data_IF_636256941700
#
_entry.id   IF_636256941700
#
_cell.length_a   1.000
_cell.length_b   1.000
_cell.length_c   1.000
_cell.angle_alpha   90.00
_cell.angle_beta   90.00
_cell.angle_gamma   90.00
#
_symmetry.space_group_name_H-M   'P 1'
#
loop_
_entity.id
_entity.type
_entity.pdbx_description
1 polymer ?
#
# COMPACT_ATOMS: atom_id res chain seq x y z
N UNK A 1 -1.69 -30.95 4.29
CA UNK A 1 -3.11 -29.99 4.97
C UNK A 1 -2.33 -29.39 6.49
N UNK A 2 -2.41 -28.58 6.53
CA UNK A 2 -2.04 -27.86 7.99
C UNK A 2 -3.17 -28.16 8.63
N UNK A 3 -2.92 -28.73 10.09
CA UNK A 3 -4.34 -28.83 10.99
C UNK A 3 -4.87 -27.27 10.97
N UNK A 4 -6.28 -27.54 11.10
CA UNK A 4 -6.89 -26.40 11.37
C UNK A 4 -6.84 -26.02 12.79
N UNK A 5 -6.14 -24.79 12.95
CA UNK A 5 -6.44 -24.33 15.15
C UNK A 5 -7.55 -24.41 15.21
N UNK A 6 -7.52 -25.20 16.58
CA UNK A 6 -8.71 -26.12 17.63
C UNK A 6 -9.25 -24.80 17.84
N UNK A 7 -10.38 -24.61 18.46
CA UNK A 7 -11.19 -23.24 18.86
C UNK A 7 -9.86 -23.12 20.13
N UNK A 8 -10.07 -21.60 20.07
CA UNK A 8 -9.33 -21.34 20.96
C UNK A 8 -9.23 -21.77 22.56
N UNK A 9 -8.26 -21.94 23.38
CA UNK A 9 -8.84 -22.52 24.79
C UNK A 9 -8.52 -21.45 25.71
N UNK A 10 -9.16 -21.59 26.09
CA UNK A 10 -9.38 -20.65 27.54
C UNK A 10 -8.36 -19.74 28.11
N UNK A 11 -7.01 -19.94 27.83
CA UNK A 11 -6.15 -19.25 27.84
C UNK A 11 -6.51 -18.24 26.90
N UNK A 12 -6.26 -18.45 25.72
CA UNK A 12 -6.52 -17.36 24.56
C UNK A 12 -7.61 -16.39 24.77
N UNK A 13 -8.85 -16.81 25.70
CA UNK A 13 -10.17 -15.84 25.72
C UNK A 13 -9.34 -14.56 26.70
N UNK A 14 -8.32 -15.14 27.71
CA UNK A 14 -7.66 -14.17 28.56
C UNK A 14 -6.59 -13.22 28.27
N UNK A 15 -6.10 -13.09 27.13
CA UNK A 15 -5.29 -12.47 26.39
C UNK A 15 -5.56 -11.11 25.96
N UNK A 16 -5.15 -10.10 26.76
CA UNK A 16 -5.55 -8.97 26.61
C UNK A 16 -4.39 -7.79 25.58
N UNK A 17 -4.78 -7.98 24.50
CA UNK A 17 -3.13 -7.22 23.48
C UNK A 17 -3.65 -5.86 23.05
N UNK A 18 -3.48 -5.05 23.53
CA UNK A 18 -3.49 -3.38 23.42
C UNK A 18 -2.52 -3.41 22.51
N UNK A 19 -2.77 -2.17 21.36
CA UNK A 19 -1.78 -1.97 20.73
C UNK A 19 -0.82 -0.79 21.08
N UNK A 20 0.82 -0.95 21.05
CA UNK A 20 1.27 0.43 21.60
C UNK A 20 1.39 1.92 20.63
N UNK A 21 1.75 2.32 20.66
CA UNK A 21 1.82 3.48 20.06
C UNK A 21 3.12 3.52 19.19
N UNK A 22 2.85 3.39 17.47
CA UNK A 22 3.39 3.06 16.66
C UNK A 22 3.80 3.90 15.49
N UNK A 23 5.46 4.37 15.41
CA UNK A 23 5.90 5.38 14.65
C UNK A 23 6.06 4.81 13.21
N UNK A 24 5.24 4.40 12.46
CA UNK A 24 5.15 4.02 11.06
C UNK A 24 5.43 2.13 11.01
N UNK A 25 5.01 1.66 9.87
CA UNK A 25 5.23 0.21 9.37
C UNK A 25 6.17 0.50 8.25
N UNK A 26 5.75 1.18 7.06
CA UNK A 26 5.78 0.77 6.26
C UNK A 26 5.97 -0.75 5.52
N UNK A 27 5.70 -1.36 5.76
CA UNK A 27 5.44 -3.07 5.66
C UNK A 27 6.57 -3.89 6.71
N UNK A 28 7.64 -3.13 7.28
CA UNK A 28 8.39 -4.09 8.22
C UNK A 28 8.15 -4.28 9.34
N UNK A 29 6.46 -4.20 9.34
CA UNK A 29 5.81 -4.78 10.86
C UNK A 29 4.88 -6.19 10.67
N UNK A 30 4.65 -6.70 9.43
CA UNK A 30 3.54 -7.39 8.73
C UNK A 30 4.24 -8.91 9.59
N UNK A 31 5.62 -9.33 9.54
CA UNK A 31 6.10 -9.85 9.93
C UNK A 31 6.16 -10.27 11.62
N UNK A 32 6.16 -10.85 12.68
CA UNK A 32 6.16 -11.23 14.47
C UNK A 32 7.44 -11.98 14.42
N UNK A 33 8.51 -10.51 14.22
CA UNK A 33 9.85 -10.41 14.89
C UNK A 33 10.36 -10.85 15.88
N UNK A 34 9.29 -10.39 16.97
CA UNK A 34 9.93 -10.07 17.95
C UNK A 34 8.67 -10.69 19.11
N UNK A 35 7.39 -10.57 18.49
CA UNK A 35 6.28 -11.17 19.30
C UNK A 35 6.13 -12.07 19.84
N UNK A 36 6.37 -13.33 19.21
CA UNK A 36 6.23 -14.58 19.83
C UNK A 36 7.53 -15.04 20.78
N UNK A 37 8.67 -14.22 20.62
CA UNK A 37 10.15 -14.86 21.65
C UNK A 37 9.58 -14.03 22.93
N UNK A 38 8.78 -12.82 23.02
CA UNK A 38 8.68 -12.21 23.75
C UNK A 38 7.01 -12.94 24.65
N UNK A 39 6.52 -13.25 24.10
CA UNK A 39 5.35 -14.14 24.60
C UNK A 39 5.56 -15.60 25.18
N UNK A 40 6.17 -16.17 24.46
CA UNK A 40 6.96 -17.53 25.07
C UNK A 40 7.46 -17.41 25.92
N UNK A 41 8.95 -16.34 26.46
CA UNK A 41 9.53 -16.22 27.59
C UNK A 41 8.74 -15.65 28.63
N UNK A 42 7.69 -14.85 28.29
CA UNK A 42 7.10 -14.03 29.89
C UNK A 42 5.67 -15.78 29.71
N UNK A 43 5.57 -16.30 28.85
CA UNK A 43 4.75 -18.04 29.12
C UNK A 43 5.07 -18.44 30.36
N UNK A 44 7.15 -19.33 29.99
CA UNK A 44 7.69 -20.31 30.51
C UNK A 44 8.35 -19.18 32.21
N UNK A 45 8.49 -17.83 32.32
CA UNK A 45 9.20 -17.19 33.54
C UNK A 45 8.04 -16.82 34.18
N UNK A 46 6.83 -16.80 33.94
CA UNK A 46 5.58 -15.93 34.77
C UNK A 46 5.90 -14.71 35.24
N UNK A 47 6.57 -14.04 34.04
CA UNK A 47 7.36 -12.63 34.69
C UNK A 47 6.61 -11.88 33.66
N UNK A 48 6.66 -10.21 33.38
CA UNK A 48 7.07 -9.61 32.38
C UNK A 48 8.19 -9.73 31.71
N UNK A 49 7.96 -9.85 30.27
CA UNK A 49 9.12 -9.49 29.41
C UNK A 49 9.26 -8.90 28.49
N UNK A 50 10.70 -8.23 28.07
CA UNK A 50 10.51 -7.38 26.88
C UNK A 50 11.75 -7.68 26.18
N UNK A 51 11.65 -8.17 24.86
CA UNK A 51 12.49 -8.11 23.58
C UNK A 51 12.74 -7.05 23.01
N UNK A 52 13.66 -6.76 22.42
CA UNK A 52 14.09 -5.48 21.94
C UNK A 52 15.72 -5.84 21.14
N UNK A 53 15.39 -5.50 19.67
CA UNK A 53 16.35 -5.93 18.97
C UNK A 53 17.27 -4.57 18.91
N UNK A 54 18.66 -4.07 19.02
CA UNK A 54 19.98 -3.60 18.65
C UNK A 54 19.37 -2.97 16.72
N UNK A 55 20.17 -2.00 16.75
CA UNK A 55 19.61 -1.82 15.28
C UNK A 55 20.64 -2.65 14.63
N UNK A 56 21.64 -3.06 15.07
CA UNK A 56 22.51 -4.20 13.86
C UNK A 56 21.52 -5.03 13.51
N UNK A 57 21.30 -5.68 14.75
CA UNK A 57 20.28 -7.09 14.79
C UNK A 57 18.88 -6.41 13.82
N UNK A 58 18.09 -5.36 14.09
CA UNK A 58 17.42 -5.39 13.12
C UNK A 58 17.66 -5.00 11.18
N UNK A 59 18.72 -4.57 10.84
CA UNK A 59 19.05 -4.42 10.24
C UNK A 59 19.47 -5.86 9.52
N UNK A 60 20.10 -6.80 10.33
CA UNK A 60 20.40 -7.74 9.50
C UNK A 60 19.18 -8.80 9.33
N UNK A 61 18.25 -8.88 10.70
CA UNK A 61 17.47 -10.06 10.45
C UNK A 61 15.56 -9.65 9.85
N UNK A 62 15.43 -7.98 10.04
CA UNK A 62 14.20 -7.75 9.77
C UNK A 62 13.49 -7.81 8.26
N UNK A 63 13.05 -7.87 7.54
CA UNK A 63 12.40 -8.42 6.32
C UNK A 63 12.97 -6.99 5.32
N UNK A 64 13.57 -7.13 4.37
CA UNK A 64 13.89 -6.00 3.28
C UNK A 64 12.94 -5.88 2.15
N UNK A 65 12.75 -4.77 1.40
CA UNK A 65 12.30 -4.98 0.38
C UNK A 65 13.40 -6.07 -1.15
N UNK A 66 12.44 -6.47 -1.53
CA UNK A 66 12.75 -8.04 -2.41
C UNK A 66 13.85 -7.56 -3.57
N UNK A 67 15.08 -7.85 -3.31
CA UNK A 67 15.92 -7.81 -4.57
C UNK A 67 15.08 -8.41 -5.66
N UNK A 68 15.36 -8.01 -6.94
CA UNK A 68 14.48 -8.94 -8.18
C UNK A 68 15.15 -8.28 -9.45
N UNK A 69 15.90 -9.75 -10.31
CA UNK A 69 16.43 -9.53 -11.16
C UNK A 69 15.33 -9.76 -12.73
N UNK A 70 15.24 -8.75 -13.61
CA UNK A 70 13.92 -7.96 -14.35
C UNK A 70 14.63 -7.88 -15.83
N UNK A 71 14.29 -8.61 -16.96
CA UNK A 71 14.55 -9.15 -18.10
C UNK A 71 13.01 -8.38 -18.57
N UNK A 72 12.88 -7.18 -19.50
CA UNK A 72 11.96 -6.79 -19.92
C UNK A 72 11.80 -6.18 -21.40
N UNK A 73 11.04 -6.83 -22.00
CA UNK A 73 11.27 -6.03 -23.82
C UNK A 73 9.88 -5.89 -24.22
N UNK A 74 9.41 -4.71 -24.76
CA UNK A 74 8.84 -3.73 -25.48
C UNK A 74 8.86 -3.51 -26.46
N UNK A 75 7.57 -3.62 -27.32
CA UNK A 75 7.40 -3.25 -28.40
C UNK A 75 6.56 -2.29 -28.92
N UNK A 76 6.42 -1.49 -30.17
CA UNK A 76 5.76 -0.73 -30.19
C UNK A 76 5.90 -0.29 -32.36
N UNK A 77 4.51 0.09 -32.49
CA UNK A 77 4.65 1.03 -33.79
C UNK A 77 5.57 2.27 -33.70
N UNK A 78 5.60 2.25 -35.23
CA UNK A 78 6.57 3.74 -35.65
C UNK A 78 5.96 4.90 -34.79
N UNK A 79 4.04 5.07 -34.74
CA UNK A 79 3.40 5.78 -34.03
C UNK A 79 3.74 6.24 -32.67
N UNK A 80 4.17 4.99 -31.91
CA UNK A 80 4.50 4.76 -30.29
C UNK A 80 3.20 4.11 -29.74
N UNK A 81 2.45 3.57 -30.66
CA UNK A 81 1.18 2.70 -30.11
C UNK A 81 1.97 1.16 -29.61
N UNK A 82 1.95 0.87 -28.29
CA UNK A 82 2.74 -0.11 -27.72
C UNK A 82 1.46 -1.87 -28.10
N UNK A 83 2.19 -2.60 -28.77
CA UNK A 83 2.04 -3.26 -29.22
C UNK A 83 1.73 -5.03 -28.13
N UNK A 84 2.82 -4.72 -27.74
CA UNK A 84 2.84 -5.76 -26.35
C UNK A 84 4.18 -5.69 -25.40
N UNK A 85 4.10 -6.52 -24.15
CA UNK A 85 5.56 -6.17 -23.36
C UNK A 85 5.19 -8.04 -22.69
N UNK A 86 6.65 -8.63 -22.85
CA UNK A 86 7.16 -9.59 -22.26
C UNK A 86 8.31 -9.23 -21.37
N UNK A 87 7.91 -9.44 -19.99
CA UNK A 87 8.23 -9.80 -18.36
C UNK A 87 8.69 -10.82 -17.96
N UNK A 88 9.92 -11.32 -17.46
CA UNK A 88 10.19 -12.28 -16.27
C UNK A 88 10.98 -11.69 -15.11
N UNK A 89 10.51 -11.94 -14.13
CA UNK A 89 10.82 -11.51 -12.77
C UNK A 89 11.59 -12.42 -11.91
N UNK A 90 12.30 -12.30 -11.18
CA UNK A 90 13.29 -13.32 -10.45
C UNK A 90 13.13 -12.90 -9.51
N UNK A 91 12.51 -12.89 -7.84
CA UNK A 91 12.58 -12.09 -6.76
C UNK A 91 13.74 -13.05 -5.94
N UNK A 92 14.79 -11.99 -5.34
CA UNK A 92 15.29 -13.18 -3.98
C UNK A 92 14.11 -12.81 -2.95
N UNK A 93 13.56 -13.95 -1.92
CA UNK A 93 12.88 -13.62 -0.95
C UNK A 93 14.16 -14.13 0.29
N UNK A 94 15.16 -13.99 0.14
CA UNK A 94 15.95 -14.74 1.05
C UNK A 94 15.92 -15.50 1.70
N UNK A 95 15.97 -16.00 2.84
CA UNK A 95 16.19 -17.37 3.87
C UNK A 95 15.08 -18.14 4.33
N UNK A 96 14.00 -17.29 4.38
CA UNK A 96 12.33 -17.69 4.52
C UNK A 96 11.47 -17.09 4.00
N UNK A 97 10.46 -17.01 3.37
CA UNK A 97 9.55 -17.22 2.82
C UNK A 97 8.71 -15.62 3.22
N UNK A 98 8.90 -15.17 4.15
CA UNK A 98 7.78 -13.96 4.94
C UNK A 98 6.48 -13.87 4.20
N UNK A 99 6.82 -12.95 3.03
CA UNK A 99 5.90 -12.65 2.17
C UNK A 99 6.11 -12.47 0.76
N UNK A 100 7.30 -13.61 0.13
CA UNK A 100 8.08 -13.28 -1.12
C UNK A 100 6.59 -13.83 -2.14
N UNK A 101 6.16 -15.13 -2.13
CA UNK A 101 4.96 -15.30 -2.75
C UNK A 101 4.27 -14.34 -3.62
N UNK A 102 3.50 -13.44 -2.27
CA UNK A 102 2.54 -12.21 -2.64
C UNK A 102 2.72 -10.96 -2.90
N UNK A 103 4.10 -10.82 -2.80
CA UNK A 103 4.95 -9.87 -3.50
C UNK A 103 5.40 -9.97 -5.03
N UNK A 104 5.73 -11.11 -5.39
CA UNK A 104 5.89 -11.46 -6.38
C UNK A 104 4.88 -11.55 -7.26
N UNK A 105 3.66 -12.04 -6.87
CA UNK A 105 2.24 -12.03 -7.49
C UNK A 105 2.20 -10.69 -7.78
N UNK A 106 2.32 -9.62 -7.10
CA UNK A 106 2.08 -7.86 -6.74
C UNK A 106 2.67 -7.28 -7.99
N UNK A 107 3.51 -7.83 -8.14
CA UNK A 107 4.71 -7.17 -8.64
C UNK A 107 4.60 -7.80 -10.66
N UNK A 108 4.11 -8.91 -10.52
CA UNK A 108 3.97 -9.29 -12.06
C UNK A 108 2.09 -8.57 -12.50
N UNK A 109 1.57 -8.89 -11.51
CA UNK A 109 0.32 -8.20 -11.79
C UNK A 109 0.13 -6.51 -12.11
N UNK A 110 1.22 -6.33 -11.80
CA UNK A 110 1.39 -4.72 -12.21
C UNK A 110 2.86 -4.10 -13.31
N UNK A 111 3.22 -5.11 -13.50
CA UNK A 111 4.82 -5.07 -14.16
C UNK A 111 4.52 -4.41 -15.70
N UNK A 112 2.94 -4.26 -16.10
CA UNK A 112 3.25 -3.78 -17.45
C UNK A 112 2.39 -2.33 -17.10
N UNK A 113 2.22 -1.69 -15.69
CA UNK A 113 2.26 -0.24 -15.78
C UNK A 113 0.86 -0.24 -15.99
N UNK A 114 0.56 0.87 -15.94
CA UNK A 114 -0.99 1.40 -15.96
C UNK A 114 -1.24 1.81 -17.22
N UNK A 115 -1.23 1.01 -18.72
CA UNK A 115 -1.03 1.23 -20.02
C UNK A 115 -2.11 0.24 -20.62
N UNK A 116 -2.32 0.44 -21.50
CA UNK A 116 -3.65 -0.65 -22.52
C UNK A 116 -2.19 -1.14 -23.34
N UNK A 117 -2.46 -2.27 -23.27
CA UNK A 117 -1.58 -3.21 -24.52
C UNK A 117 -2.66 -4.34 -24.97
N UNK A 118 -2.25 -4.92 -26.25
CA UNK A 118 -2.96 -5.71 -27.23
C UNK A 118 -2.57 -7.25 -26.86
N UNK A 119 -1.49 -7.61 -26.40
CA UNK A 119 -0.11 -8.15 -26.05
C UNK A 119 0.60 -8.44 -24.82
N UNK A 120 0.38 -9.34 -24.22
CA UNK A 120 1.87 -9.38 -23.30
C UNK A 120 1.75 -10.86 -22.36
N UNK A 121 2.37 -11.49 -21.93
CA UNK A 121 3.41 -12.45 -21.37
C UNK A 121 4.57 -11.95 -19.96
N UNK A 122 3.80 -12.52 -18.67
CA UNK A 122 4.55 -11.89 -17.54
C UNK A 122 4.61 -12.73 -17.21
N UNK A 123 6.11 -13.44 -16.58
CA UNK A 123 6.26 -14.67 -15.64
C UNK A 123 6.95 -14.20 -14.61
N UNK A 124 6.92 -14.77 -13.52
CA UNK A 124 7.54 -14.86 -11.92
C UNK A 124 8.01 -15.69 -11.50
N UNK A 125 9.34 -15.68 -10.36
CA UNK A 125 9.46 -16.94 -9.87
C UNK A 125 10.38 -16.29 -9.00
N UNK A 126 9.80 -16.53 -7.11
CA UNK A 126 10.26 -16.34 -6.11
C UNK A 126 11.62 -17.59 -5.79
N UNK A 127 12.87 -16.55 -5.60
CA UNK A 127 13.86 -17.94 -4.87
C UNK A 127 14.00 -17.55 -3.24
N UNK A 128 14.54 -18.60 -2.40
CA UNK A 128 15.20 -18.84 -1.19
C UNK A 128 16.71 -18.46 -1.80
N UNK A 129 17.11 -18.10 -0.86
CA UNK A 129 18.63 -17.54 -0.74
C UNK A 129 19.35 -17.63 0.33
N UNK A 130 20.12 -17.32 1.19
CA UNK A 130 21.16 -17.25 2.02
C UNK A 130 21.11 -15.87 2.45
N UNK A 131 20.50 -15.22 1.62
CA UNK A 131 20.88 -13.51 2.25
C UNK A 131 19.76 -13.32 2.90
N UNK A 132 19.52 -12.27 3.85
CA UNK A 132 18.45 -11.61 4.43
C UNK A 132 17.45 -11.82 4.06
N UNK A 133 15.88 -11.99 5.17
CA UNK A 133 14.80 -11.78 4.74
C UNK A 133 14.41 -11.03 3.80
N UNK A 134 13.29 -11.20 2.84
CA UNK A 134 12.78 -10.03 2.13
C UNK A 134 11.28 -10.36 2.31
N UNK A 135 10.88 -9.44 2.80
CA UNK A 135 9.38 -9.36 2.95
C UNK A 135 8.38 -7.85 3.01
N UNK A 136 7.30 -7.39 2.87
CA UNK A 136 6.48 -6.63 2.99
C UNK A 136 7.54 -5.65 3.02
N UNK A 137 7.46 -4.42 2.00
CA UNK A 137 7.73 -3.20 2.15
C UNK A 137 7.20 -2.14 1.33
N UNK A 138 7.06 -0.84 1.82
CA UNK A 138 6.24 0.63 0.54
C UNK A 138 6.14 0.04 -0.78
N UNK A 139 4.93 -0.45 -1.28
CA UNK A 139 5.13 -0.66 -2.65
C UNK A 139 4.68 -2.35 -3.05
N UNK A 140 5.67 -2.65 -2.43
CA UNK A 140 5.15 -4.74 -1.98
C UNK A 140 5.38 -5.16 -3.81
N UNK A 141 6.69 -5.06 -4.09
CA UNK A 141 6.96 -5.48 -5.61
C UNK A 141 6.29 -4.32 -6.30
N UNK A 142 5.06 -3.83 -6.99
CA UNK A 142 5.16 -2.83 -7.90
C UNK A 142 6.11 -1.77 -8.00
N UNK A 143 7.10 -1.12 -7.05
CA UNK A 143 7.78 -0.35 -7.32
C UNK A 143 8.98 -0.74 -7.92
N UNK A 144 9.51 -1.86 -7.94
CA UNK A 144 10.37 -3.00 -8.80
C UNK A 144 10.18 -2.64 -10.48
N UNK A 145 8.73 -3.38 -10.17
CA UNK A 145 8.84 -3.29 -12.09
C UNK A 145 8.23 -2.14 -12.94
N UNK A 146 7.32 -1.37 -11.84
CA UNK A 146 7.48 0.25 -12.46
C UNK A 146 8.74 0.92 -12.65
N UNK A 147 9.61 0.66 -12.13
CA UNK A 147 11.17 1.20 -12.39
C UNK A 147 11.50 0.75 -13.62
N UNK A 148 11.70 -0.74 -13.81
CA UNK A 148 11.74 -1.43 -15.26
C UNK A 148 10.73 -0.70 -16.63
N UNK A 149 9.71 -1.07 -16.51
CA UNK A 149 8.66 -0.14 -17.78
C UNK A 149 9.02 0.98 -17.65
N UNK A 150 9.03 1.91 -16.99
CA UNK A 150 9.02 3.12 -17.17
C UNK A 150 10.48 3.59 -17.92
N UNK A 151 11.30 3.01 -17.17
CA UNK A 151 12.82 3.06 -18.06
C UNK A 151 12.32 2.56 -19.73
N UNK A 152 12.04 1.57 -19.52
CA UNK A 152 11.67 1.47 -21.39
C UNK A 152 10.74 2.33 -21.91
N UNK A 153 9.77 3.04 -21.47
CA UNK A 153 9.25 3.42 -22.59
C UNK A 153 9.67 5.24 -22.79
N UNK A 154 10.82 5.09 -21.21
CA UNK A 154 11.68 6.56 -21.73
C UNK A 154 12.69 6.18 -23.27
N UNK A 155 13.67 5.20 -22.89
CA UNK A 155 14.14 4.58 -23.84
C UNK A 155 13.23 4.04 -25.52
N UNK A 156 12.32 3.62 -25.29
CA UNK A 156 11.51 3.84 -26.70
C UNK A 156 11.03 5.15 -26.85
N UNK A 157 10.66 6.15 -26.39
CA UNK A 157 10.37 7.47 -26.73
C UNK A 157 11.86 8.01 -27.49
N UNK A 158 12.29 8.18 -27.28
CA UNK A 158 14.02 8.53 -27.49
C UNK A 158 14.12 7.99 -28.89
N UNK A 159 14.23 6.15 -29.06
CA UNK A 159 14.17 5.77 -30.41
C UNK A 159 13.31 5.82 -31.09
N UNK A 160 11.84 6.59 -31.16
CA UNK A 160 11.04 6.60 -32.05
C UNK A 160 11.02 8.22 -32.38
N UNK A 161 11.92 9.26 -31.50
CA UNK A 161 11.38 10.31 -31.58
C UNK A 161 10.40 11.35 -31.20
N UNK A 162 9.80 10.55 -30.27
CA UNK A 162 8.21 11.25 -29.95
C UNK A 162 9.02 11.48 -27.90
N UNK A 163 8.12 12.73 -27.34
CA UNK A 163 8.50 12.69 -26.30
C UNK A 163 8.06 11.49 -25.30
N UNK A 164 8.56 11.91 -24.23
CA UNK A 164 8.20 10.70 -23.04
C UNK A 164 6.94 10.90 -21.94
N UNK A 165 6.35 12.02 -22.31
CA UNK A 165 5.18 12.59 -21.89
C UNK A 165 4.13 12.18 -22.81
N UNK A 166 4.61 11.77 -24.31
CA UNK A 166 3.28 11.72 -25.30
C UNK A 166 3.19 10.31 -25.69
N UNK A 167 4.49 9.38 -25.30
CA UNK A 167 4.23 7.94 -25.55
C UNK A 167 3.43 7.29 -24.15
N UNK A 168 3.49 8.09 -22.84
CA UNK A 168 2.31 7.76 -22.31
C UNK A 168 0.68 8.27 -22.27
N UNK A 169 0.78 9.53 -22.88
CA UNK A 169 -0.57 9.95 -22.46
C UNK A 169 -1.30 9.35 -24.10
N UNK A 170 -0.65 8.73 -25.05
CA UNK A 170 -1.08 7.44 -26.01
C UNK A 170 -1.78 6.30 -25.48
N UNK A 171 -0.22 5.74 -24.78
CA UNK A 171 -0.75 4.45 -24.16
C UNK A 171 -1.58 4.94 -23.23
N UNK A 172 -2.05 5.35 -22.37
CA UNK A 172 -2.38 5.54 -21.27
C UNK A 172 -3.84 4.86 -21.04
N UNK A 173 -4.04 3.97 -19.67
CA UNK A 173 -4.96 3.07 -19.54
C UNK A 173 -6.45 4.31 -19.56
N UNK A 174 -7.82 3.73 -20.03
CA UNK A 174 -8.55 4.52 -20.00
C UNK A 174 -10.17 3.70 -19.68
N UNK A 175 -11.39 4.39 -18.92
CA UNK A 175 -11.77 3.54 -19.07
C UNK A 175 -12.58 2.73 -19.78
N UNK A 176 -13.06 1.47 -19.43
CA UNK A 176 -13.61 0.73 -20.38
C UNK A 176 -12.62 -0.33 -20.87
N UNK A 177 -11.72 -0.22 -21.10
CA UNK A 177 -10.21 -0.36 -21.17
C UNK A 177 -10.04 -2.31 -20.56
N UNK A 178 -8.84 -2.60 -21.07
CA UNK A 178 -8.63 -4.06 -20.05
C UNK A 178 -7.42 -3.53 -19.33
N UNK A 179 -7.19 -4.04 -17.99
CA UNK A 179 -6.01 -4.49 -17.79
C UNK A 179 -5.38 -5.38 -17.97
N UNK A 180 -3.66 -6.04 -18.08
CA UNK A 180 -2.73 -7.51 -18.01
C UNK A 180 -3.35 -8.15 -17.49
N UNK A 181 -4.33 -8.10 -16.20
CA UNK A 181 -4.84 -8.88 -14.91
C UNK A 181 -6.23 -9.66 -15.61
N UNK A 182 -6.65 -8.92 -16.43
CA UNK A 182 -8.18 -9.01 -17.12
C UNK A 182 -9.06 -8.10 -16.35
N UNK A 183 -8.54 -7.15 -15.58
CA UNK A 183 -10.02 -5.95 -14.74
C UNK A 183 -9.91 -5.28 -16.19
N UNK A 184 -11.49 -4.78 -16.07
CA UNK A 184 -11.72 -4.03 -17.31
C UNK A 184 -12.12 -2.37 -16.03
N UNK A 185 -11.59 -1.45 -16.96
CA UNK A 185 -11.50 -0.30 -15.61
C UNK A 185 -12.66 0.73 -15.70
N UNK A 186 -13.44 1.26 -14.93
CA UNK A 186 -14.24 1.86 -15.14
C UNK A 186 -13.90 3.29 -15.10
N UNK A 187 -14.93 4.22 -14.64
CA UNK A 187 -14.67 5.90 -14.94
C UNK A 187 -14.36 6.71 -14.10
N UNK A 188 -13.40 5.79 -12.98
CA UNK A 188 -12.81 6.47 -11.27
C UNK A 188 -11.01 6.35 -11.79
N UNK A 189 -10.81 5.94 -13.50
CA UNK A 189 -9.68 5.62 -13.74
C UNK A 189 -8.84 7.29 -14.05
N UNK A 190 -8.29 7.76 -12.98
CA UNK A 190 -8.09 9.00 -13.68
C UNK A 190 -6.21 9.32 -14.36
N UNK A 191 -5.74 8.18 -14.93
CA UNK A 191 -4.39 8.44 -15.44
C UNK A 191 -3.78 9.67 -16.28
N UNK A 192 -4.74 9.72 -17.03
CA UNK A 192 -5.32 10.78 -18.29
C UNK A 192 -4.90 12.14 -17.68
N UNK A 193 -5.57 12.37 -16.62
CA UNK A 193 -6.00 13.64 -15.82
C UNK A 193 -4.24 13.67 -14.98
N UNK A 194 -3.80 13.19 -14.11
CA UNK A 194 -2.53 12.87 -13.88
C UNK A 194 -1.30 13.24 -14.95
N UNK A 195 -1.91 13.05 -16.18
CA UNK A 195 -0.54 13.33 -17.10
C UNK A 195 -0.94 14.71 -17.45
N UNK A 196 -2.08 15.18 -18.06
CA UNK A 196 -2.36 16.61 -18.16
C UNK A 196 -1.98 17.63 -16.89
N UNK A 197 -2.16 17.35 -15.55
CA UNK A 197 -1.55 17.99 -14.54
C UNK A 197 -0.38 18.39 -14.37
N UNK A 198 0.95 17.41 -15.34
CA UNK A 198 1.96 17.86 -14.94
C UNK A 198 3.09 17.99 -16.48
N UNK A 199 2.33 18.38 -17.58
CA UNK A 199 2.40 18.39 -19.08
C UNK A 199 3.45 20.26 -18.69
N UNK A 200 2.38 20.75 -18.79
CA UNK A 200 3.43 22.38 -18.35
C UNK A 200 4.82 22.36 -17.51
N UNK A 201 4.87 21.40 -16.49
CA UNK A 201 5.59 22.14 -16.16
C UNK A 201 6.87 21.06 -16.37
N UNK A 202 6.52 19.71 -17.17
CA UNK A 202 7.55 18.88 -18.04
C UNK A 202 7.96 19.76 -19.18
N UNK A 203 7.20 20.45 -20.20
CA UNK A 203 7.66 20.67 -21.27
C UNK A 203 8.04 22.47 -20.98
N UNK A 204 8.32 22.74 -19.81
CA UNK A 204 8.86 24.46 -19.38
C UNK A 204 10.27 23.88 -18.87
N UNK A 205 10.14 22.85 -18.59
CA UNK A 205 11.86 22.19 -17.73
C UNK A 205 12.85 21.62 -18.63
N UNK A 206 14.26 22.73 -18.71
CA UNK A 206 14.86 21.86 -19.56
C UNK A 206 15.68 20.68 -19.41
N UNK A 207 15.36 20.44 -18.34
CA UNK A 207 16.16 18.71 -17.27
C UNK A 207 15.02 18.37 -16.47
N UNK A 208 14.43 17.19 -17.10
CA UNK A 208 13.33 16.79 -16.39
C UNK A 208 12.92 15.60 -17.15
N UNK A 209 12.52 14.70 -15.90
CA UNK A 209 12.29 13.32 -16.38
C UNK A 209 10.81 12.50 -15.63
N UNK A 210 9.63 12.02 -16.66
CA UNK A 210 8.77 11.44 -16.16
C UNK A 210 8.44 9.89 -15.94
N UNK A 211 7.45 9.82 -15.32
CA UNK A 211 7.11 7.80 -15.18
C UNK A 211 5.52 8.09 -14.09
N UNK A 212 4.69 7.30 -14.59
CA UNK A 212 3.44 7.06 -14.49
C UNK A 212 3.73 5.49 -13.38
N UNK A 213 2.86 5.92 -12.39
CA UNK A 213 1.85 4.04 -11.92
C UNK A 213 0.80 3.99 -11.61
N UNK A 214 0.44 2.86 -11.43
CA UNK A 214 -1.05 2.84 -10.26
C UNK A 214 -1.00 1.57 -9.32
N UNK A 215 -1.40 1.85 -8.09
CA UNK A 215 -1.59 0.99 -7.33
C UNK A 215 -2.57 0.78 -6.65
N UNK A 216 -2.97 -0.64 -6.73
CA UNK A 216 -4.16 -1.09 -6.26
C UNK A 216 -4.22 -1.00 -4.54
N UNK A 217 -5.94 -0.32 -4.65
CA UNK A 217 -6.09 -0.81 -2.80
C UNK A 217 -6.64 -1.97 -2.06
N UNK A 218 -6.72 -2.47 -1.24
CA UNK A 218 -7.16 -3.65 -0.99
C UNK A 218 -6.03 -5.04 -0.83
N UNK A 219 -6.26 -6.18 -0.48
CA UNK A 219 -5.53 -7.20 -0.49
C UNK A 219 -6.25 -8.36 -2.00
N UNK A 220 -7.01 -8.28 -2.79
CA UNK A 220 -7.24 -8.31 -3.83
C UNK A 220 -6.66 -9.87 -4.43
N UNK A 221 -7.24 -9.99 -5.74
CA UNK A 221 -6.68 -11.42 -6.10
C UNK A 221 -7.88 -12.32 -5.77
N UNK A 222 -8.68 -12.52 -5.33
CA UNK A 222 -9.47 -13.51 -4.22
C UNK A 222 -8.96 -14.01 -3.24
N UNK A 223 -8.74 -13.37 -2.42
CA UNK A 223 -8.54 -13.21 -0.76
C UNK A 223 -9.41 -12.77 -0.31
N UNK A 224 -9.70 -13.32 0.90
CA UNK A 224 -10.58 -12.24 1.95
C UNK A 224 -10.26 -11.54 1.96
N UNK A 225 -10.81 -10.23 2.58
CA UNK A 225 -10.55 -8.84 2.48
C UNK A 225 -11.81 -8.02 3.29
N UNK A 226 -11.88 -8.32 4.61
CA UNK A 226 -13.24 -8.38 5.49
C UNK A 226 -13.06 -6.75 6.31
N UNK A 227 -13.65 -6.07 6.53
CA UNK A 227 -13.88 -4.75 7.32
C UNK A 227 -14.43 -4.91 8.18
N UNK A 228 -14.61 -4.87 9.35
CA UNK A 228 -15.87 -4.94 10.67
C UNK A 228 -15.39 -3.07 11.29
N UNK A 229 -16.28 -2.53 11.92
CA UNK A 229 -16.73 -1.44 12.71
C UNK A 229 -17.84 -1.74 13.48
N UNK A 230 -17.86 -1.65 15.04
CA UNK A 230 -18.84 -1.42 15.81
C UNK A 230 -19.07 0.07 16.33
N UNK A 231 -19.94 0.64 16.67
CA UNK A 231 -20.51 2.06 16.80
C UNK A 231 -21.54 1.70 17.88
N UNK A 232 -20.93 2.48 19.23
CA UNK A 232 -21.55 2.15 20.55
C UNK A 232 -21.72 3.65 21.19
N UNK A 233 -22.88 3.75 21.37
CA UNK A 233 -23.81 5.18 21.98
C UNK A 233 -23.56 4.83 23.49
N UNK A 234 -22.18 5.51 24.40
CA UNK A 234 -22.01 5.62 25.55
C UNK A 234 -21.48 6.38 25.77
N UNK A 235 -22.02 7.12 27.44
CA UNK A 235 -21.85 9.07 27.96
C UNK A 235 -22.41 9.85 27.11
N UNK A 236 -23.03 9.50 26.35
CA UNK A 236 -23.75 10.60 25.26
C UNK A 236 -23.28 10.46 24.35
N UNK A 237 -22.09 10.06 23.76
CA UNK A 237 -21.20 10.39 22.49
C UNK A 237 -21.41 8.99 21.79
N UNK A 238 -20.80 9.15 20.82
CA UNK A 238 -20.92 7.50 19.53
C UNK A 238 -19.40 7.29 20.10
N UNK A 239 -18.98 6.07 20.05
CA UNK A 239 -17.67 5.19 20.39
C UNK A 239 -17.36 4.40 18.94
N UNK A 240 -16.21 4.93 18.19
CA UNK A 240 -16.27 3.61 17.44
C UNK A 240 -14.95 2.63 17.98
N UNK A 241 -15.44 1.58 17.93
CA UNK A 241 -15.01 0.11 17.89
C UNK A 241 -14.25 -0.43 16.98
N UNK A 242 -12.98 -0.77 16.69
CA UNK A 242 -12.56 -1.50 15.23
C UNK A 242 -11.07 -1.97 15.47
N UNK A 243 -10.97 -3.23 14.90
CA UNK A 243 -9.42 -3.77 15.52
C UNK A 243 -8.53 -3.30 14.25
N UNK A 244 -8.84 -2.57 13.40
CA UNK A 244 -7.74 -1.84 12.57
C UNK A 244 -7.27 -0.45 13.23
N UNK A 245 -5.84 -1.44 13.19
CA UNK A 245 -4.72 -0.50 14.28
C UNK A 245 -3.66 0.71 13.56
N UNK A 246 -3.69 1.87 14.53
CA UNK A 246 -2.87 3.07 13.88
C UNK A 246 -1.72 2.50 13.86
N UNK A 247 -1.16 2.45 12.75
CA UNK A 247 0.85 2.18 12.70
C UNK A 247 1.40 3.33 12.55
N UNK A 248 0.60 4.75 12.30
CA UNK A 248 1.50 6.38 11.67
C UNK A 248 0.68 6.66 10.62
N UNK A 249 -0.16 5.72 9.90
CA UNK A 249 -0.96 6.39 8.71
C UNK A 249 -2.03 6.84 8.91
N UNK A 250 -2.51 6.92 10.21
CA UNK A 250 -3.94 8.19 11.10
C UNK A 250 -5.35 7.15 10.39
N UNK A 251 -5.01 5.80 10.48
CA UNK A 251 -6.59 5.42 9.90
C UNK A 251 -7.64 5.94 11.13
N UNK A 252 -7.30 6.26 12.61
CA UNK A 252 -7.94 6.93 13.48
C UNK A 252 -8.71 7.69 12.98
N UNK A 253 -7.85 8.72 12.72
CA UNK A 253 -8.46 10.47 12.12
C UNK A 253 -9.33 10.31 11.16
N UNK A 254 -8.85 8.95 10.03
CA UNK A 254 -10.15 8.90 9.12
C UNK A 254 -11.25 8.41 9.23
N UNK A 255 -11.35 7.81 10.42
CA UNK A 255 -12.56 6.61 10.56
C UNK A 255 -13.59 7.78 11.50
N UNK A 256 -12.87 8.99 12.37
CA UNK A 256 -13.49 9.76 12.66
C UNK A 256 -14.13 10.64 12.08
N UNK A 257 -13.46 10.69 10.68
CA UNK A 257 -13.63 12.14 9.93
C UNK A 257 -15.20 11.22 9.15
N UNK A 258 -15.12 9.79 8.47
CA UNK A 258 -16.16 9.00 7.86
C UNK A 258 -17.37 9.03 8.98
N UNK A 259 -16.97 9.38 9.92
CA UNK A 259 -18.36 8.79 11.20
C UNK A 259 -18.81 10.56 11.30
N UNK A 260 -18.22 11.39 11.37
CA UNK A 260 -18.65 12.95 11.98
C UNK A 260 -19.26 13.45 10.69
N UNK A 261 -19.05 13.11 9.38
CA UNK A 261 -19.49 13.55 8.07
C UNK A 261 -21.09 12.62 7.58
N UNK A 262 -20.67 11.15 7.81
CA UNK A 262 -21.81 10.32 7.88
C UNK A 262 -23.08 10.53 8.69
N UNK A 263 -22.72 10.62 9.93
CA UNK A 263 -23.85 11.12 10.84
C UNK A 263 -24.10 12.30 11.13
N UNK A 264 -23.26 13.32 10.83
CA UNK A 264 -23.85 15.13 11.22
C UNK A 264 -23.32 15.22 12.85
N UNK A 265 -22.39 14.02 13.22
CA UNK A 265 -22.52 14.42 14.49
C UNK A 265 -21.10 15.83 14.54
N UNK A 266 -21.35 16.62 15.52
CA UNK A 266 -19.76 17.05 15.90
C UNK A 266 -18.77 16.02 16.32
N UNK A 267 -17.27 16.03 16.09
CA UNK A 267 -16.03 15.38 16.42
C UNK A 267 -16.01 15.05 17.73
N UNK A 268 -16.40 16.20 18.55
CA UNK A 268 -16.31 16.57 20.32
C UNK A 268 -17.57 15.13 20.53
N UNK A 269 -18.25 14.75 20.26
CA UNK A 269 -19.15 14.09 20.28
C UNK A 269 -18.57 12.00 19.75
N UNK A 270 -17.64 12.30 18.65
CA UNK A 270 -16.63 11.06 18.40
C UNK A 270 -16.16 10.50 19.07
N UNK A 271 -15.99 9.36 19.59
CA UNK A 271 -14.66 8.86 20.37
C UNK A 271 -13.68 7.76 19.73
N UNK A 272 -12.88 7.41 19.27
CA UNK A 272 -11.94 6.28 18.81
C UNK A 272 -11.28 5.85 19.82
N UNK A 273 -12.23 4.33 20.47
CA UNK A 273 -11.44 3.84 21.28
C UNK A 273 -10.39 3.05 21.08
N UNK A 274 -9.72 2.91 21.68
CA UNK A 274 -8.21 1.85 21.45
C UNK A 274 -8.47 0.71 21.37
N UNK A 275 -8.09 0.16 20.08
CA UNK A 275 -8.48 -1.08 19.92
C UNK A 275 -7.82 -2.30 20.76
N UNK A 276 -8.70 -3.36 20.80
CA UNK A 276 -7.85 -4.36 21.90
C UNK A 276 -8.98 -6.07 21.42
N UNK A 277 -8.71 -6.67 21.91
CA UNK A 277 -8.75 -8.71 21.86
C UNK A 277 -10.44 -8.56 22.13
N UNK A 278 -11.11 -8.18 23.56
CA UNK A 278 -12.19 -8.35 24.06
C UNK A 278 -12.79 -7.46 23.65
N UNK A 279 -13.05 -5.91 23.00
CA UNK A 279 -14.63 -5.72 22.48
C UNK A 279 -14.38 -5.06 20.82
N UNK A 280 -12.94 -4.80 20.79
CA UNK A 280 -12.70 -4.54 19.00
C UNK A 280 -13.43 -5.42 18.05
N UNK A 281 -14.04 -5.56 17.21
CA UNK A 281 -14.27 -6.32 16.39
C UNK A 281 -12.79 -6.46 14.88
N UNK A 282 -12.53 -7.84 14.56
CA UNK A 282 -11.65 -7.88 13.74
C UNK A 282 -11.93 -7.73 12.85
N UNK A 283 -11.20 -6.63 12.39
CA UNK A 283 -11.21 -5.83 11.04
C UNK A 283 -9.82 -6.34 9.99
N UNK A 284 -9.28 -6.90 9.71
CA UNK A 284 -8.03 -8.18 9.08
C UNK A 284 -6.89 -6.94 9.52
N UNK A 285 -5.87 -7.24 8.52
CA UNK A 285 -4.60 -7.25 8.88
C UNK A 285 -4.60 -5.68 8.51
N UNK A 286 -3.70 -4.72 9.47
CA UNK A 286 -3.11 -3.28 8.64
C UNK A 286 -2.27 -3.40 7.41
N UNK A 287 -2.39 -3.51 6.71
CA UNK A 287 -1.50 -4.08 5.60
C UNK A 287 -2.24 -3.42 4.11
N UNK A 288 -1.71 -3.24 2.83
CA UNK A 288 -2.54 -3.76 1.53
C UNK A 288 -2.83 -2.39 1.48
N UNK A 289 -2.68 -1.07 1.96
CA UNK A 289 -3.56 0.26 1.75
C UNK A 289 -5.17 0.16 1.99
N UNK A 290 -5.88 -0.71 2.77
CA UNK A 290 -6.79 -1.50 2.62
C UNK A 290 -7.78 -0.02 3.35
N UNK A 291 -7.50 0.01 4.63
CA UNK A 291 -8.26 0.75 5.36
C UNK A 291 -9.06 1.46 5.35
N UNK A 292 -8.82 2.85 4.22
CA UNK A 292 -9.83 3.65 3.96
C UNK A 292 -10.67 3.09 3.34
N UNK A 293 -10.51 2.37 1.97
CA UNK A 293 -11.92 1.94 1.44
C UNK A 293 -12.51 0.37 2.14
N UNK A 294 -11.70 -0.44 2.90
CA UNK A 294 -12.49 -1.35 3.15
C UNK A 294 -13.05 -1.25 4.58
N UNK A 295 -12.10 -0.71 6.10
CA UNK A 295 -12.96 -0.61 7.03
C UNK A 295 -13.60 1.13 6.80
N UNK A 296 -13.44 1.91 6.23
CA UNK A 296 -14.29 3.07 6.15
C UNK A 296 -15.33 2.23 5.47
N UNK A 297 -15.60 2.06 4.20
CA UNK A 297 -16.62 1.14 3.76
C UNK A 297 -17.40 0.36 5.41
N UNK A 298 -17.16 -0.57 5.81
CA UNK A 298 -17.46 -0.71 6.88
C UNK A 298 -18.28 -0.34 8.03
N UNK A 299 -17.48 0.93 8.29
CA UNK A 299 -17.84 2.48 9.35
C UNK A 299 -19.00 2.94 8.64
N UNK A 300 -19.03 3.78 7.43
CA UNK A 300 -20.08 3.83 6.40
C UNK A 300 -21.52 2.92 7.02
N UNK A 301 -21.64 1.93 6.91
CA UNK A 301 -22.63 1.09 6.73
C UNK A 301 -23.27 0.91 7.91
N UNK A 302 -22.37 0.80 9.43
CA UNK A 302 -22.61 1.21 10.50
C UNK A 302 -23.69 2.30 11.01
N UNK A 303 -22.76 3.64 10.22
CA UNK A 303 -23.34 4.98 10.33
C UNK A 303 -24.70 5.13 9.60
N UNK A 304 -25.08 4.26 8.49
CA UNK A 304 -26.51 3.89 8.25
C UNK A 304 -27.43 3.28 9.19
N UNK A 305 -26.89 2.26 9.91
CA UNK A 305 -27.63 1.59 10.48
C UNK A 305 -27.92 2.12 12.05
N UNK A 306 -26.83 3.23 12.55
CA UNK A 306 -27.18 4.08 13.24
C UNK A 306 -28.37 5.61 12.67
N UNK A 307 -27.80 5.84 11.95
CA UNK A 307 -28.77 7.04 11.16
C UNK A 307 -30.96 6.60 11.23
N UNK A 308 -30.56 5.28 10.64
CA UNK A 308 -32.07 4.89 10.62
C UNK A 308 -32.69 4.70 12.07
N UNK A 309 -31.55 4.18 13.22
CA UNK A 309 -32.43 4.22 14.27
C UNK A 309 -32.60 5.57 14.72
N UNK A 310 -31.40 6.05 14.74
CA UNK A 310 -31.54 7.49 15.64
C UNK A 310 -32.71 8.66 15.58
N UNK A 311 -32.79 8.88 13.72
CA UNK A 311 -34.07 9.85 13.65
C UNK A 311 -34.25 11.19 14.05
N UNK A 312 -32.79 11.80 14.00
CA UNK A 312 -32.58 13.09 14.70
C UNK A 312 -32.86 12.98 16.62
N UNK A 313 -32.74 11.65 17.02
CA UNK A 313 -33.03 11.96 18.58
C UNK A 313 -31.57 12.28 18.97
N UNK A 314 -31.43 12.78 20.00
CA UNK A 314 -30.64 12.87 21.23
C UNK A 314 -29.43 11.54 21.31
N UNK A 315 -28.48 11.61 21.68
CA UNK A 315 -27.84 10.49 22.21
C UNK A 315 -27.97 10.21 23.32
N UNK A 316 -28.32 11.38 23.90
CA UNK A 316 -28.63 10.58 25.57
C UNK A 316 -29.90 9.37 25.54
N UNK A 317 -31.08 9.22 24.74
CA UNK A 317 -32.17 8.45 24.24
C UNK A 317 -31.59 7.10 23.99
N UNK A 318 -30.21 7.24 23.38
CA UNK A 318 -29.45 5.86 22.66
C UNK A 318 -28.69 4.73 23.42
N UNK A 319 -28.28 5.54 24.73
CA UNK A 319 -27.56 4.77 25.31
C UNK A 319 -27.27 3.42 25.75
N UNK A 320 -26.04 2.83 25.38
CA UNK A 320 -25.83 1.21 24.87
C UNK A 320 -26.30 0.61 23.58
N UNK A 321 -26.89 1.40 22.94
CA UNK A 321 -27.07 0.81 21.45
C UNK A 321 -26.37 0.47 20.99
N UNK A 322 -25.91 -0.47 20.49
CA UNK A 322 -24.74 -0.92 19.63
C UNK A 322 -25.35 -1.00 17.67
N UNK A 323 -24.17 -0.78 16.93
CA UNK A 323 -24.33 -0.49 15.62
C UNK A 323 -23.12 -1.41 14.43
N UNK A 324 -23.37 -2.23 14.05
CA UNK A 324 -22.07 -3.34 13.56
C UNK A 324 -22.53 -3.11 11.97
N UNK A 325 -21.16 -2.45 11.64
CA UNK A 325 -20.91 -2.57 9.60
C UNK A 325 -19.49 -3.73 9.49
N UNK A 326 -20.35 -4.00 8.65
CA UNK A 326 -19.05 -5.54 7.75
C UNK A 326 -19.16 -4.98 6.74
N UNK A 327 -17.90 -5.07 6.27
CA UNK A 327 -18.04 -5.09 4.14
C UNK A 327 -16.91 -6.11 3.95
N UNK A 328 -17.24 -7.17 3.09
CA UNK A 328 -16.22 -7.70 2.29
C UNK A 328 -16.13 -7.56 1.14
N UNK A 329 -14.15 -6.77 0.96
CA UNK A 329 -14.22 -6.64 -0.55
C UNK A 329 -14.24 -7.88 -1.47
N UNK A 330 -14.93 -8.26 -2.51
CA UNK A 330 -15.03 -9.29 -3.68
C UNK A 330 -13.83 -9.06 -4.55
N UNK A 331 -13.30 -9.81 -4.61
CA UNK A 331 -12.26 -9.94 -5.32
C UNK A 331 -12.09 -10.94 -6.43
N UNK A 332 -11.49 -11.42 -7.43
CA UNK A 332 -11.51 -12.74 -7.91
C UNK A 332 -10.09 -12.85 -8.04
N UNK A 333 -9.63 -14.02 -8.53
CA UNK A 333 -8.12 -15.16 -8.06
C UNK A 333 -7.59 -14.78 -10.05
N UNK A 334 -6.39 -14.25 -10.15
CA UNK A 334 -5.68 -14.58 -10.97
C UNK A 334 -6.30 -15.50 -12.25
N UNK A 335 -6.94 -15.49 -13.32
CA UNK A 335 -7.15 -16.35 -14.50
C UNK A 335 -8.24 -16.16 -14.06
N UNK A 336 -9.19 -16.00 -13.57
CA UNK A 336 -10.70 -16.44 -13.11
C UNK A 336 -11.31 -16.41 -14.37
N UNK A 337 -12.04 -17.49 -15.06
CA UNK A 337 -12.94 -17.98 -16.15
C UNK A 337 -13.99 -17.13 -15.72
N UNK A 338 -14.29 -15.51 -16.16
CA UNK A 338 -15.41 -15.13 -16.01
C UNK A 338 -15.05 -13.75 -17.09
N UNK A 339 -16.18 -13.59 -17.62
CA UNK A 339 -16.07 -12.11 -18.59
C UNK A 339 -15.23 -11.11 -18.21
N UNK A 340 -15.44 -10.66 -16.49
CA UNK A 340 -15.34 -9.22 -15.95
C UNK A 340 -14.59 -9.71 -14.47
N UNK A 341 -13.33 -10.40 -14.49
CA UNK A 341 -12.66 -10.39 -13.29
C UNK A 341 -12.20 -8.90 -12.67
N UNK A 342 -12.66 -9.34 -11.30
CA UNK A 342 -12.29 -8.28 -9.96
C UNK A 342 -11.28 -8.99 -9.79
N UNK A 343 -9.93 -8.17 -10.05
CA UNK A 343 -8.69 -8.56 -9.24
C UNK A 343 -8.51 -7.53 -8.10
N UNK A 344 -8.83 -6.60 -8.12
CA UNK A 344 -8.44 -5.04 -7.30
C UNK A 344 -10.26 -4.41 -6.80
N UNK A 345 -10.54 -4.48 -5.70
CA UNK A 345 -11.77 -3.29 -5.67
C UNK A 345 -11.57 -1.69 -6.00
N UNK A 346 -10.18 -1.51 -5.83
CA UNK A 346 -9.75 0.19 -6.39
C UNK A 346 -8.32 0.41 -6.82
N UNK A 347 -7.97 1.09 -7.69
CA UNK A 347 -6.82 1.68 -7.90
C UNK A 347 -6.74 3.29 -7.68
N UNK A 348 -5.37 3.56 -7.60
CA UNK A 348 -4.97 4.99 -8.14
C UNK A 348 -4.05 4.84 -8.48
N UNK A 349 -4.04 6.14 -9.05
CA UNK A 349 -3.29 6.75 -10.15
C UNK A 349 -2.20 7.38 -10.06
N UNK A 350 -0.80 7.27 -10.65
CA UNK A 350 0.02 8.81 -10.58
C UNK A 350 0.65 9.19 -11.58
N UNK A 351 1.06 10.33 -11.92
CA UNK A 351 2.32 10.67 -12.75
C UNK A 351 3.08 11.77 -11.80
N UNK A 352 4.57 11.63 -11.97
CA UNK A 352 5.81 12.16 -11.52
C UNK A 352 6.61 12.76 -12.29
N UNK A 353 6.73 13.92 -11.78
CA UNK A 353 8.17 14.42 -13.19
C UNK A 353 9.17 15.09 -12.14
N UNK A 354 10.78 14.76 -12.46
CA UNK A 354 11.01 14.60 -11.76
C UNK A 354 11.83 16.01 -12.33
N UNK A 355 12.44 17.69 -11.82
CA UNK A 355 12.95 18.88 -12.53
C UNK A 355 14.54 18.45 -11.75
N UNK A 356 14.95 18.63 -12.70
CA UNK A 356 16.87 19.05 -12.69
C UNK A 356 17.65 20.37 -12.66
N UNK A 357 18.08 20.95 -11.55
CA UNK A 357 19.32 22.00 -12.23
C UNK A 357 20.15 21.82 -12.88
N UNK A 358 20.69 22.97 -13.54
CA UNK A 358 22.02 22.85 -14.25
C UNK A 358 23.35 22.15 -13.97
N UNK A 359 23.34 21.83 -12.14
CA UNK A 359 23.92 21.20 -11.91
C UNK A 359 23.72 19.34 -11.51
N UNK A 360 22.64 18.73 -12.04
CA UNK A 360 22.30 17.66 -12.06
C UNK A 360 21.67 16.97 -10.47
N UNK A 361 21.07 18.09 -10.09
CA UNK A 361 20.75 17.99 -8.54
C UNK A 361 19.09 18.29 -8.31
N UNK A 362 18.01 17.38 -8.03
CA UNK A 362 16.69 17.62 -8.22
C UNK A 362 16.42 18.97 -7.23
N UNK A 363 16.00 19.59 -8.05
CA UNK A 363 15.66 21.14 -7.81
C UNK A 363 14.07 21.36 -7.28
N UNK A 364 13.03 20.33 -8.05
CA UNK A 364 11.36 19.86 -7.47
C UNK A 364 10.72 18.27 -8.32
N UNK A 365 10.45 17.81 -7.26
CA UNK A 365 9.55 16.85 -7.67
C UNK A 365 8.01 16.96 -7.68
N UNK A 366 7.39 17.28 -8.66
CA UNK A 366 5.94 17.52 -9.29
C UNK A 366 5.15 15.95 -8.91
N UNK A 367 4.53 16.07 -7.93
CA UNK A 367 3.86 14.47 -7.60
C UNK A 367 1.52 14.78 -7.94
N UNK A 368 1.60 14.42 -8.92
CA UNK A 368 0.34 14.36 -9.59
C UNK A 368 -0.43 12.65 -9.23
N UNK A 369 -1.39 12.63 -8.38
CA UNK A 369 -2.41 11.58 -7.70
C UNK A 369 -3.46 11.97 -7.91
N UNK A 370 -4.06 10.74 -8.57
CA UNK A 370 -5.68 10.40 -8.55
C UNK A 370 -5.84 9.50 -7.37
N UNK A 371 -6.42 9.56 -6.12
CA UNK A 371 -6.88 8.90 -5.09
C UNK A 371 -8.18 8.85 -5.04
N UNK A 372 -9.25 9.28 -6.09
CA UNK A 372 -10.33 9.58 -5.50
C UNK A 372 -11.20 10.19 -4.66
N UNK A 373 -11.55 10.36 -3.87
CA UNK A 373 -12.47 11.60 -2.57
C UNK A 373 -11.43 11.36 -1.30
N UNK A 374 -10.31 11.92 -1.63
CA UNK A 374 -9.50 12.48 -0.54
C UNK A 374 -10.21 12.18 1.20
N UNK A 375 -10.36 11.50 2.20
CA UNK A 375 -11.00 12.22 2.94
C UNK A 375 -10.49 12.81 4.14
N UNK A 376 -8.82 12.71 3.82
CA UNK A 376 -8.11 13.69 4.35
C UNK A 376 -6.79 13.97 3.75
N UNK A 377 -7.01 15.36 2.68
CA UNK A 377 -5.82 15.68 2.08
C UNK A 377 -4.79 16.01 2.99
N UNK A 378 -4.27 16.39 4.01
CA UNK A 378 -3.24 16.48 4.59
C UNK A 378 -2.39 15.09 4.48
N UNK A 379 -3.18 14.15 5.06
CA UNK A 379 -2.34 12.83 4.89
C UNK A 379 -2.14 12.22 4.04
N UNK A 380 -2.79 12.29 2.80
CA UNK A 380 -2.44 12.00 1.33
C UNK A 380 -1.37 12.61 0.89
N UNK A 381 -1.37 14.08 1.26
CA UNK A 381 -0.15 14.70 0.54
C UNK A 381 0.87 13.88 1.86
N UNK A 382 1.11 14.08 2.75
CA UNK A 382 1.78 13.81 3.55
C UNK A 382 2.34 11.90 3.08
N UNK A 383 1.58 11.22 2.37
CA UNK A 383 2.05 9.70 2.42
C UNK A 383 2.70 9.86 0.68
N UNK A 384 2.33 11.10 -0.18
CA UNK A 384 2.65 11.40 -1.09
C UNK A 384 4.49 11.43 -0.88
N UNK A 385 4.26 12.78 -0.61
CA UNK A 385 5.95 13.45 0.30
C UNK A 385 7.04 12.20 0.51
N UNK A 386 6.80 11.34 2.11
CA UNK A 386 6.77 10.50 2.01
C UNK A 386 7.16 9.29 1.21
N UNK A 387 6.57 8.81 0.29
CA UNK A 387 6.86 8.00 -0.96
C UNK A 387 7.63 8.72 -1.99
N UNK A 388 7.51 10.00 -2.12
CA UNK A 388 8.80 10.24 -2.97
C UNK A 388 10.06 10.39 -2.36
N UNK A 389 10.09 10.73 -0.98
CA UNK A 389 11.29 11.39 -0.50
C UNK A 389 12.12 9.79 -0.09
N UNK A 390 11.49 8.33 -0.03
CA UNK A 390 12.10 6.86 -0.02
C UNK A 390 12.21 6.71 -1.50
N UNK A 391 11.90 7.24 -2.21
CA UNK A 391 11.94 6.69 -4.16
C UNK A 391 13.18 7.74 -4.13
N UNK A 392 13.31 8.51 -4.16
CA UNK A 392 14.75 9.55 -4.36
C UNK A 392 15.75 9.05 -3.51
N UNK A 393 15.98 8.06 -2.61
CA UNK A 393 16.77 7.83 -1.71
C UNK A 393 16.99 6.40 -1.96
N UNK A 394 16.46 5.57 -2.87
CA UNK A 394 16.80 4.61 -3.29
C UNK A 394 17.67 4.52 -4.80
N UNK A 395 17.20 6.25 -5.86
CA UNK A 395 17.50 6.32 -6.47
C UNK A 395 19.03 6.95 -6.67
N UNK A 396 19.39 7.24 -5.53
CA UNK A 396 20.35 8.25 -5.26
C UNK A 396 21.62 7.78 -4.42
N UNK A 397 21.15 7.58 -2.92
CA UNK A 397 22.07 6.92 -2.23
C UNK A 397 21.80 6.31 -1.42
N UNK A 398 21.06 5.39 -1.09
CA UNK A 398 20.39 4.10 -0.39
C UNK A 398 21.34 3.01 -0.67
N UNK A 399 21.95 2.25 0.17
CA UNK A 399 22.79 1.16 -0.44
C UNK A 399 22.18 0.24 1.06
N UNK A 400 22.58 -1.12 0.53
CA UNK A 400 21.96 -2.38 1.72
C UNK A 400 23.29 -3.62 0.86
N UNK A 401 24.25 -3.27 1.04
CA UNK A 401 25.44 -4.70 0.68
C UNK A 401 25.34 -5.71 1.49
N UNK A 402 25.64 -6.83 0.80
CA UNK A 402 25.90 -7.86 1.47
C UNK A 402 27.44 -8.58 0.84
N UNK A 403 28.27 -8.90 2.03
CA UNK A 403 28.63 -9.73 2.01
C UNK A 403 29.15 -10.73 2.35
N UNK A 404 28.91 -12.21 1.40
CA UNK A 404 28.68 -13.66 1.99
C UNK A 404 27.20 -13.82 2.42
N UNK A 405 26.55 -13.13 1.70
CA UNK A 405 24.71 -12.88 2.45
C UNK A 405 25.01 -12.42 4.02
N UNK A 406 25.50 -12.12 4.65
CA UNK A 406 25.67 -11.00 5.35
C UNK A 406 25.81 -9.59 4.84
N UNK A 407 25.15 -8.47 5.74
CA UNK A 407 24.56 -7.07 5.52
C UNK A 407 25.52 -6.41 5.84
N UNK A 408 26.77 -5.57 5.66
CA UNK A 408 27.76 -4.83 5.97
C UNK A 408 27.39 -3.13 5.93
N UNK A 409 26.13 -3.23 5.69
CA UNK A 409 25.38 -1.52 6.30
C UNK A 409 25.45 -1.12 7.49
N UNK A 410 25.57 -0.10 8.00
CA UNK A 410 24.68 0.12 9.16
C UNK A 410 24.25 1.92 8.82
N UNK A 411 23.76 2.08 10.10
CA UNK A 411 22.76 2.91 10.15
C UNK A 411 23.38 4.03 9.34
N UNK A 412 24.86 4.80 9.59
CA UNK A 412 24.80 5.97 9.39
C UNK A 412 25.58 5.59 7.76
N UNK A 413 25.57 4.95 7.08
CA UNK A 413 26.28 3.92 6.13
C UNK A 413 25.24 3.52 4.99
N UNK A 414 23.88 3.45 5.03
CA UNK A 414 22.87 2.96 4.47
C UNK A 414 22.59 4.09 3.57
N UNK A 415 22.67 5.53 3.95
CA UNK A 415 22.54 6.52 3.00
C UNK A 415 20.87 7.39 2.92
N UNK A 416 20.38 6.94 4.05
CA UNK A 416 19.11 7.85 3.94
C UNK A 416 19.48 9.26 3.98
N UNK A 417 18.35 10.32 3.13
CA UNK A 417 18.41 11.27 2.78
C UNK A 417 18.24 11.74 4.40
N UNK A 418 18.75 13.15 5.02
CA UNK A 418 18.14 14.09 6.00
C UNK A 418 17.44 15.09 5.28
N UNK A 419 16.79 15.50 6.32
CA UNK A 419 15.97 16.89 5.97
C UNK A 419 16.27 17.67 5.13
N UNK A 420 17.53 18.10 4.76
CA UNK A 420 18.10 19.18 4.12
C UNK A 420 18.04 18.54 2.98
N UNK A 421 18.49 17.70 2.48
CA UNK A 421 18.06 16.58 1.25
C UNK A 421 17.31 16.79 0.21
N UNK A 422 15.87 16.11 1.44
CA UNK A 422 15.00 16.47 0.65
C UNK A 422 14.48 17.76 -0.48
N UNK A 423 14.14 16.99 -1.77
CA UNK A 423 13.95 18.04 -2.53
C UNK A 423 12.08 18.66 -2.04
N UNK A 424 11.97 20.07 -2.49
CA UNK A 424 10.18 20.47 -2.31
C UNK A 424 9.51 19.23 -3.66
N UNK A 425 8.65 18.86 -2.81
CA UNK A 425 7.50 18.31 -3.40
C UNK A 425 6.19 18.72 -3.80
#
# INVERSE_FOLDING_TARGET
PRPRPGPPTAAAQTLLCPPPLLGGGFGGKEDASVQHHAALLAYLLQKPVKVKLTRAESIAVHPKRHPMDMTFTLGCDNEGNILGVKARVIADTGAYASLGGPVLERACTHAAGPYHYENFEITGEAWYTNNPPAGAFRGFGVTQTCFAIETLLNRMAVKIGISPWEIRYKNAIRPGETLPNGQIVDESTGLVETLLAVREALEDARYAGIACAMKNAGVGVGLPDTGRVKLVVKESKLHILCAASCIGQGVGTVLVQIVAQETGLDRANIVLEAPNTFTSPDSGTTSGSRHTTVTGEAAHRACLLFNDFRKGRPLAELEGQEFYGEYLAKTDKLGADKPNPVSHVAYGYATHVCILGEDGRIQEMIAAHDVGRAINPKAAEGQIEGGVTMSCGYALTEQYPLEHCVPTARLGTVGLFRAAQVPPI
#
